data_IF_703763798616
#
_entry.id   IF_703763798616
#
_cell.length_a   1.000
_cell.length_b   1.000
_cell.length_c   1.000
_cell.angle_alpha   90.00
_cell.angle_beta   90.00
_cell.angle_gamma   90.00
#
_symmetry.space_group_name_H-M   'P 1'
#
loop_
_entity.id
_entity.type
_entity.pdbx_description
1 polymer ?
#
# COMPACT_ATOMS: atom_id res chain seq x y z
N UNK A 1 -1.99 29.06 -2.43
CA UNK A 1 -1.19 28.19 -2.72
C UNK A 1 -0.07 28.94 -1.75
N UNK A 2 0.48 28.22 -0.53
CA UNK A 2 1.72 28.77 0.56
C UNK A 2 2.55 29.88 -0.44
N UNK A 3 2.74 30.89 0.63
CA UNK A 3 4.03 32.13 -0.30
C UNK A 3 5.19 31.39 -0.29
N UNK A 4 5.98 31.53 -1.25
CA UNK A 4 7.09 30.91 -1.58
C UNK A 4 7.20 29.75 -2.25
N UNK A 5 5.85 29.40 -2.77
CA UNK A 5 5.67 27.85 -2.99
C UNK A 5 5.72 28.20 -5.06
N UNK A 6 6.88 27.82 -5.38
CA UNK A 6 6.36 27.83 -6.98
C UNK A 6 5.42 26.32 -6.87
N UNK A 7 3.90 26.34 -7.25
CA UNK A 7 2.88 25.40 -7.49
C UNK A 7 3.42 24.85 -8.88
N UNK A 8 3.97 25.02 -10.01
CA UNK A 8 4.18 24.42 -10.95
C UNK A 8 5.23 23.88 -11.40
N UNK A 9 6.01 24.10 -10.53
CA UNK A 9 7.68 23.44 -10.21
C UNK A 9 6.83 22.22 -9.24
N UNK A 10 5.71 22.25 -8.49
CA UNK A 10 6.05 21.60 -7.27
C UNK A 10 5.14 20.18 -7.99
N UNK A 11 4.55 20.55 -9.09
CA UNK A 11 3.33 19.28 -9.87
C UNK A 11 4.39 18.91 -10.47
N UNK A 12 5.61 19.63 -10.76
CA UNK A 12 6.09 19.20 -12.00
C UNK A 12 5.55 18.86 -13.81
N UNK A 13 6.07 17.61 -14.39
CA UNK A 13 5.47 16.99 -15.80
C UNK A 13 4.08 16.47 -15.60
N UNK A 14 3.56 15.75 -14.31
CA UNK A 14 2.04 15.61 -14.22
C UNK A 14 1.11 16.25 -14.69
N UNK A 15 -0.29 16.22 -14.70
CA UNK A 15 -1.28 16.50 -14.54
C UNK A 15 -1.38 17.62 -13.35
N UNK A 16 -2.05 18.82 -14.05
CA UNK A 16 -1.64 20.10 -13.18
C UNK A 16 -2.90 20.01 -12.39
N UNK A 17 -3.08 19.94 -11.01
CA UNK A 17 -4.63 20.30 -10.45
C UNK A 17 -3.99 21.40 -9.43
N UNK A 18 -5.52 21.72 -9.44
CA UNK A 18 -5.49 23.69 -8.79
C UNK A 18 -4.47 22.83 -6.99
N UNK A 19 -3.99 24.18 -6.84
CA UNK A 19 -3.95 23.61 -4.96
C UNK A 19 -4.82 23.54 -4.05
N UNK A 20 -4.74 22.13 -2.88
CA UNK A 20 -5.42 21.68 -2.17
C UNK A 20 -4.69 21.28 -1.18
N UNK A 21 -5.54 21.55 -0.25
CA UNK A 21 -4.92 21.11 1.24
C UNK A 21 -4.80 20.27 1.70
N UNK A 22 -5.94 19.08 0.71
CA UNK A 22 -6.22 17.95 0.76
C UNK A 22 -4.90 16.98 -0.09
N UNK A 23 -3.84 17.92 -1.07
CA UNK A 23 -3.43 17.25 -1.70
C UNK A 23 -1.71 17.55 -1.04
N UNK A 24 -1.63 18.90 -1.35
CA UNK A 24 -0.19 19.50 -0.20
C UNK A 24 -0.73 20.06 1.03
N UNK A 25 0.30 19.57 2.46
CA UNK A 25 1.26 18.95 2.21
C UNK A 25 0.86 17.10 2.34
N UNK A 26 1.63 16.22 1.77
CA UNK A 26 1.73 14.75 1.70
C UNK A 26 0.60 13.81 1.12
N UNK A 27 -0.20 14.60 0.98
CA UNK A 27 -1.90 14.16 0.91
C UNK A 27 -1.64 13.80 -0.83
N UNK A 28 -0.59 14.11 -1.55
CA UNK A 28 0.07 13.45 -3.30
C UNK A 28 -0.33 12.33 -2.76
N UNK A 29 0.40 11.45 -1.96
CA UNK A 29 0.15 9.99 -1.69
C UNK A 29 -1.22 9.27 -2.17
N UNK A 30 -1.85 10.12 -1.96
CA UNK A 30 -3.35 9.30 -2.21
C UNK A 30 -4.09 9.77 -3.78
N UNK A 31 -3.31 10.29 -4.35
CA UNK A 31 -3.43 11.03 -5.91
C UNK A 31 -2.44 10.41 -7.36
N UNK A 32 -3.51 9.60 -8.12
CA UNK A 32 -2.70 8.84 -9.00
C UNK A 32 -1.58 9.74 -10.28
N UNK A 33 -2.32 10.60 -10.47
CA UNK A 33 -1.04 11.48 -10.95
C UNK A 33 -0.22 12.03 -10.22
N UNK A 34 0.23 11.97 -8.96
CA UNK A 34 1.46 11.80 -8.15
C UNK A 34 2.34 10.50 -7.46
N UNK A 35 1.62 9.57 -7.32
CA UNK A 35 1.57 8.43 -6.31
C UNK A 35 0.74 7.48 -6.74
N UNK A 36 0.68 5.84 -5.88
CA UNK A 36 0.31 4.67 -6.08
C UNK A 36 -0.69 4.48 -4.57
N UNK A 37 -0.95 5.27 -4.09
CA UNK A 37 -2.13 5.18 -3.11
C UNK A 37 -1.00 4.64 -1.79
N UNK A 38 -1.77 3.75 -1.27
CA UNK A 38 -1.46 2.83 0.02
C UNK A 38 -0.39 1.33 -0.40
N UNK A 39 -0.30 1.63 -1.64
CA UNK A 39 0.66 0.32 -1.66
C UNK A 39 1.57 0.76 -2.61
N UNK A 40 1.92 2.04 -3.01
CA UNK A 40 2.35 2.90 -2.72
C UNK A 40 3.62 3.24 -1.97
N UNK A 41 3.00 3.94 -0.94
CA UNK A 41 3.24 4.45 0.22
C UNK A 41 3.82 3.71 1.00
N UNK A 42 2.80 2.31 1.57
CA UNK A 42 2.88 1.13 2.65
C UNK A 42 3.53 -0.07 1.92
N UNK A 43 3.20 -0.32 0.72
CA UNK A 43 3.08 -1.80 0.28
C UNK A 43 4.88 -1.87 0.05
N UNK A 44 5.61 -1.07 -0.79
CA UNK A 44 7.07 -0.98 -0.81
C UNK A 44 7.85 -1.53 -0.27
N UNK A 45 7.33 -1.34 1.27
CA UNK A 45 8.27 -1.11 2.16
C UNK A 45 8.32 -2.86 2.68
N UNK A 46 7.14 -3.13 2.72
CA UNK A 46 7.13 -4.58 3.14
C UNK A 46 7.57 -5.76 2.20
N UNK A 47 7.15 -4.96 0.51
CA UNK A 47 7.75 -5.68 -0.42
C UNK A 47 9.03 -5.96 -0.81
N UNK A 48 9.96 -4.83 -0.16
CA UNK A 48 11.52 -5.09 -0.26
C UNK A 48 11.63 -5.79 0.70
N UNK A 49 11.16 -6.13 1.81
CA UNK A 49 11.93 -7.14 2.58
C UNK A 49 11.51 -8.59 2.15
N UNK A 50 10.49 -8.81 1.08
CA UNK A 50 10.45 -10.23 0.50
C UNK A 50 11.86 -10.30 -0.39
N UNK A 51 12.10 -9.47 -1.44
CA UNK A 51 13.12 -9.26 -1.74
C UNK A 51 14.45 -9.44 -1.31
N UNK A 52 14.55 -9.42 0.18
CA UNK A 52 15.91 -9.53 0.89
C UNK A 52 16.00 -10.61 1.39
N UNK A 53 15.03 -11.90 1.75
CA UNK A 53 15.00 -12.91 2.03
C UNK A 53 15.47 -14.16 0.90
N UNK A 54 14.20 -13.78 -0.30
CA UNK A 54 14.27 -14.73 -1.16
C UNK A 54 15.17 -15.02 -2.11
N UNK A 55 15.95 -13.93 -2.50
CA UNK A 55 16.88 -13.51 -2.90
C UNK A 55 16.39 -13.26 -4.52
N UNK A 56 14.97 -13.43 -5.07
CA UNK A 56 14.28 -13.08 -5.90
C UNK A 56 14.12 -11.81 -6.56
N UNK A 57 15.34 -11.10 -7.73
CA UNK A 57 15.09 -9.28 -7.79
C UNK A 57 13.55 -9.08 -7.86
N UNK A 58 12.66 -9.63 -8.62
CA UNK A 58 11.27 -9.02 -8.74
C UNK A 58 9.93 -10.77 -9.26
N UNK A 59 8.93 -10.10 -9.60
CA UNK A 59 7.79 -11.20 -9.54
C UNK A 59 7.77 -11.42 -10.75
N UNK A 60 7.51 -12.71 -11.19
CA UNK A 60 7.39 -13.12 -12.67
C UNK A 60 5.77 -12.53 -12.99
N UNK A 61 4.79 -12.17 -12.58
CA UNK A 61 3.93 -11.66 -12.91
C UNK A 61 2.94 -11.08 -11.56
N UNK A 62 1.93 -10.05 -12.22
CA UNK A 62 1.45 -9.64 -10.94
C UNK A 62 0.32 -9.17 -11.20
N UNK A 63 -0.84 -9.35 -10.27
CA UNK A 63 -2.53 -8.95 -10.36
C UNK A 63 -2.73 -8.26 -9.59
N UNK A 64 -3.45 -7.56 -10.26
CA UNK A 64 -4.45 -6.16 -9.09
C UNK A 64 -5.46 -6.32 -9.26
N UNK A 65 -6.67 -6.08 -8.19
CA UNK A 65 -7.81 -5.76 -7.81
C UNK A 65 -8.28 -4.60 -6.82
N UNK A 66 -8.69 -3.72 -6.70
CA UNK A 66 -8.89 -2.73 -6.25
C UNK A 66 -10.38 -1.47 -6.66
N UNK A 67 -10.27 -0.72 -5.48
CA UNK A 67 -11.51 0.27 -6.08
C UNK A 67 -11.61 1.14 -4.79
N UNK A 68 -12.95 2.19 -4.89
CA UNK A 68 -12.74 2.89 -3.70
C UNK A 68 -14.19 3.13 -3.28
N UNK A 69 -14.74 1.27 -3.03
CA UNK A 69 -16.13 1.59 -2.89
C UNK A 69 -16.55 2.44 -1.42
N UNK A 70 -15.93 2.65 -0.69
CA UNK A 70 -16.37 3.30 0.64
C UNK A 70 -16.03 5.17 0.94
N UNK A 71 -14.91 5.27 -0.04
CA UNK A 71 -14.75 6.93 -0.38
C UNK A 71 -15.60 7.71 -1.72
N UNK A 72 -16.33 6.17 -2.26
CA UNK A 72 -17.19 7.15 -3.60
C UNK A 72 -15.95 6.84 -5.02
N UNK A 73 -17.16 7.97 -6.01
CA UNK A 73 -15.96 8.24 -6.93
C UNK A 73 -14.78 9.61 -6.65
N UNK A 74 -14.13 9.40 -7.54
CA UNK A 74 -13.10 10.52 -7.82
C UNK A 74 -14.07 12.21 -7.78
N UNK A 75 -13.75 12.95 -7.34
CA UNK A 75 -14.28 13.97 -7.68
C UNK A 75 -12.70 15.00 -8.12
N UNK A 76 -12.43 15.73 -9.05
CA UNK A 76 -11.57 16.15 -9.59
C UNK A 76 -12.20 17.69 -10.39
N UNK A 77 -12.58 18.11 -9.44
CA UNK A 77 -13.66 19.97 -10.72
C UNK A 77 -13.17 20.79 -9.58
N UNK A 78 -13.89 21.83 -10.12
CA UNK A 78 -13.42 22.95 -9.68
C UNK A 78 -14.40 23.16 -8.27
N UNK A 79 -15.27 22.66 -7.73
CA UNK A 79 -16.12 22.52 -6.81
C UNK A 79 -15.62 21.97 -5.51
N UNK A 80 -14.73 21.04 -5.89
CA UNK A 80 -14.43 19.79 -4.80
C UNK A 80 -12.91 18.64 -5.73
N UNK A 81 -12.57 18.53 -4.76
CA UNK A 81 -11.18 17.66 -5.11
C UNK A 81 -11.07 16.59 -3.89
N UNK A 82 -11.00 15.14 -4.47
CA UNK A 82 -10.97 13.83 -3.37
C UNK A 82 -9.58 13.11 -3.68
N UNK A 83 -8.94 12.63 -3.19
CA UNK A 83 -8.13 11.42 -3.80
C UNK A 83 -8.60 10.51 -5.02
N UNK A 84 -8.23 9.76 -5.47
CA UNK A 84 -8.55 8.71 -6.49
C UNK A 84 -7.35 7.39 -6.53
N UNK A 85 -6.74 7.32 -5.50
CA UNK A 85 -6.11 6.33 -5.12
C UNK A 85 -7.07 4.90 -4.36
N UNK A 86 -7.47 3.91 -4.94
CA UNK A 86 -8.25 2.61 -4.03
C UNK A 86 -8.19 2.91 -2.74
N UNK A 87 -8.99 2.66 -2.05
CA UNK A 87 -9.65 2.33 -0.21
C UNK A 87 -9.20 1.36 0.18
N UNK A 88 -9.44 0.24 -0.77
CA UNK A 88 -9.25 -1.35 -0.43
C UNK A 88 -8.77 -1.82 -2.11
N UNK A 89 -7.59 -2.71 -1.92
CA UNK A 89 -7.07 -3.27 -3.00
C UNK A 89 -5.90 -4.65 -2.58
N UNK A 90 -6.44 -5.88 -3.27
CA UNK A 90 -5.43 -6.37 -3.31
C UNK A 90 -4.95 -6.72 -4.44
N UNK A 91 -3.40 -7.15 -4.40
CA UNK A 91 -2.43 -7.55 -5.00
C UNK A 91 -1.80 -9.16 -5.10
N UNK A 92 -1.87 -9.59 -5.82
CA UNK A 92 -1.00 -10.75 -5.93
C UNK A 92 0.17 -10.99 -6.65
N UNK A 93 1.41 -11.15 -6.71
CA UNK A 93 2.56 -11.17 -6.58
C UNK A 93 3.22 -12.32 -6.81
N UNK A 94 3.16 -13.54 -8.53
CA UNK A 94 3.91 -14.42 -8.29
C UNK A 94 5.27 -14.32 -8.48
N UNK A 95 5.96 -15.09 -7.72
CA UNK A 95 7.28 -15.22 -8.16
C UNK A 95 7.46 -16.79 -8.47
N UNK A 96 9.11 -17.08 -8.44
CA UNK A 96 9.36 -18.41 -8.35
C UNK A 96 9.17 -19.26 -7.94
N UNK A 97 9.40 -19.20 -6.43
CA UNK A 97 9.20 -20.08 -5.15
C UNK A 97 7.96 -19.93 -4.44
N UNK A 98 7.27 -18.90 -4.24
CA UNK A 98 6.89 -18.33 -3.73
C UNK A 98 5.40 -17.40 -4.55
N UNK A 99 4.43 -17.29 -3.68
CA UNK A 99 3.05 -16.09 -3.85
C UNK A 99 3.23 -15.26 -2.82
N UNK A 100 2.95 -13.90 -3.20
CA UNK A 100 2.80 -12.81 -2.10
C UNK A 100 1.74 -12.25 -2.37
N UNK A 101 0.51 -11.99 -1.33
CA UNK A 101 -0.46 -11.55 -1.50
C UNK A 101 -0.26 -9.82 -0.45
N UNK A 102 -0.35 -9.30 -1.20
CA UNK A 102 -0.44 -7.97 -0.52
C UNK A 102 -2.11 -7.61 -0.49
N UNK A 103 -2.63 -7.53 0.99
CA UNK A 103 -4.46 -6.62 1.08
C UNK A 103 -3.92 -5.09 1.45
N UNK A 104 -4.96 -4.02 1.07
CA UNK A 104 -5.23 -3.12 2.35
C UNK A 104 -6.25 -2.48 2.11
N UNK A 105 -6.89 -2.08 3.16
CA UNK A 105 -8.56 -1.13 3.39
C UNK A 105 -8.16 -0.14 4.68
N UNK A 106 -8.44 0.86 3.86
CA UNK A 106 -8.76 2.20 4.49
C UNK A 106 -9.18 2.59 5.56
N UNK A 107 -10.44 1.67 6.02
CA UNK A 107 -11.79 1.67 6.32
C UNK A 107 -11.79 -0.14 7.15
N UNK A 108 -12.69 0.20 8.03
CA UNK A 108 -13.39 -1.01 8.88
C UNK A 108 -11.72 -1.89 9.40
N UNK A 109 -10.98 -1.52 10.54
CA UNK A 109 -10.17 -2.25 10.92
C UNK A 109 -10.52 -3.61 11.25
N UNK A 110 -9.26 -4.29 11.07
CA UNK A 110 -9.15 -5.53 11.31
C UNK A 110 -9.11 -6.07 13.05
N UNK A 111 -10.11 -5.95 13.74
CA UNK A 111 -9.77 -6.50 15.23
C UNK A 111 -10.10 -8.16 15.24
N UNK A 112 -10.17 -8.99 14.33
CA UNK A 112 -9.69 -10.19 14.42
C UNK A 112 -8.70 -10.75 13.94
N UNK A 113 -7.82 -10.37 13.55
CA UNK A 113 -6.51 -10.73 13.69
C UNK A 113 -5.40 -9.92 14.54
N UNK A 114 -4.38 -10.68 14.92
CA UNK A 114 -3.68 -10.34 16.35
C UNK A 114 -2.79 -9.32 15.68
N UNK A 115 -2.51 -8.67 14.62
CA UNK A 115 -1.24 -7.58 14.26
C UNK A 115 -2.62 -6.78 12.96
N UNK A 116 -2.35 -5.30 13.09
CA UNK A 116 -2.73 -4.49 12.33
C UNK A 116 -2.23 -3.72 11.37
N UNK A 117 -0.94 -4.36 10.82
CA UNK A 117 0.27 -4.32 10.14
C UNK A 117 1.18 -5.19 10.14
N UNK A 118 2.09 -5.82 9.28
CA UNK A 118 2.96 -6.38 9.13
C UNK A 118 2.75 -7.35 7.74
N UNK A 119 3.88 -8.41 7.95
CA UNK A 119 4.52 -9.16 6.95
C UNK A 119 3.97 -10.92 7.46
N UNK A 120 3.51 -11.80 6.81
CA UNK A 120 3.58 -12.69 7.26
C UNK A 120 4.44 -13.99 6.32
N UNK A 121 5.25 -14.72 6.75
CA UNK A 121 5.93 -16.01 6.04
C UNK A 121 5.41 -17.10 6.48
N UNK A 122 4.92 -17.67 5.56
CA UNK A 122 3.86 -19.20 5.82
C UNK A 122 5.14 -20.11 5.73
N UNK A 123 5.57 -20.82 6.08
CA UNK A 123 6.28 -21.66 5.55
C UNK A 123 5.94 -23.12 6.64
N UNK A 124 6.42 -24.41 6.44
CA UNK A 124 6.46 -25.78 6.43
C UNK A 124 6.51 -26.61 7.95
N UNK A 125 7.35 -25.44 9.02
CA UNK A 125 7.66 -25.35 10.32
C UNK A 125 6.96 -24.22 11.21
N UNK A 126 6.16 -23.20 10.81
CA UNK A 126 4.91 -22.07 10.97
C UNK A 126 5.28 -20.94 10.42
N UNK A 127 4.79 -20.17 11.02
CA UNK A 127 4.31 -18.56 10.61
C UNK A 127 5.45 -17.78 11.20
N UNK A 128 5.90 -16.75 10.38
CA UNK A 128 6.89 -15.82 10.61
C UNK A 128 6.11 -14.66 10.75
N UNK A 129 5.85 -13.51 11.62
CA UNK A 129 4.57 -12.31 11.52
C UNK A 129 6.41 -11.17 12.05
N UNK A 130 6.56 -10.73 10.79
CA UNK A 130 7.23 -8.80 10.68
C UNK A 130 5.98 -8.13 11.11
N UNK A 131 5.96 -7.25 12.11
CA UNK A 131 5.50 -6.11 12.74
C UNK A 131 6.38 -4.68 12.13
N UNK A 132 5.10 -3.53 12.43
CA UNK A 132 5.80 -2.50 12.14
C UNK A 132 6.42 -2.16 13.29
N UNK A 133 5.61 -2.09 14.88
CA UNK A 133 6.61 -1.66 15.71
C UNK A 133 6.31 -2.75 16.86
N UNK A 134 5.49 -3.41 16.76
CA UNK A 134 5.31 -4.71 17.09
C UNK A 134 6.21 -6.08 17.49
N UNK A 135 7.39 -5.60 16.73
CA UNK A 135 8.31 -6.80 16.41
C UNK A 135 8.31 -7.65 15.68
N UNK A 136 8.46 -9.04 15.76
CA UNK A 136 8.55 -10.01 15.05
C UNK A 136 7.90 -11.24 16.13
N UNK A 137 7.03 -12.25 15.76
CA UNK A 137 6.74 -13.46 16.35
C UNK A 137 6.89 -14.71 15.54
N UNK A 138 7.21 -15.81 16.15
CA UNK A 138 7.43 -16.91 15.28
C UNK A 138 6.13 -17.52 16.09
N UNK A 139 5.07 -18.31 15.31
CA UNK A 139 3.92 -19.18 15.13
C UNK A 139 4.86 -20.59 14.95
N UNK A 140 5.31 -21.47 15.98
CA UNK A 140 5.47 -22.83 15.23
C UNK A 140 4.46 -23.50 14.97
N UNK A 141 4.56 -24.13 14.12
CA UNK A 141 3.09 -25.32 13.17
C UNK A 141 3.49 -26.29 14.74
N UNK A 142 2.15 -26.64 15.13
CA UNK A 142 2.21 -27.77 15.95
C UNK A 142 2.78 -29.13 15.03
N UNK A 143 3.64 -29.75 15.28
CA UNK A 143 3.78 -31.31 14.96
C UNK A 143 2.40 -31.98 15.75
N UNK A 144 2.17 -32.53 14.64
CA UNK A 144 0.96 -33.45 14.78
C UNK A 144 1.23 -34.53 15.82
N UNK A 145 0.15 -34.43 16.81
CA UNK A 145 0.70 -36.04 18.06
C UNK A 145 0.29 -37.21 16.96
#
# INVERSE_FOLDING_TARGET
>A
VPVGMDWDLWCGPAPKRPFNRRLHPGGWRHFLDYANGTLGDWGVHWLDQITWWSEEKYPKRVFSSGGRPVRGAAVNNAEAMTSDTPDSQVAVYDYEEFTVTWEHRRFAMNNSEHHRYGAYFYGTEGILHIGWRDGWTFYPAKKNG
#
